data_IF_176119579596
#
_entry.id   IF_176119579596
#
_cell.length_a   1.000
_cell.length_b   1.000
_cell.length_c   1.000
_cell.angle_alpha   90.00
_cell.angle_beta   90.00
_cell.angle_gamma   90.00
#
_symmetry.space_group_name_H-M   'P 1'
#
loop_
_entity.id
_entity.type
_entity.pdbx_description
1 polymer ?
#
# COMPACT_ATOMS: atom_id res chain seq x y z
N UNK A 1 -9.02 -18.18 -30.47
CA UNK A 1 -8.16 -19.13 -31.16
C UNK A 1 -7.28 -19.78 -29.57
N UNK A 2 -8.33 -20.67 -29.19
CA UNK A 2 -8.60 -20.88 -28.04
C UNK A 2 -7.06 -22.02 -27.84
N UNK A 3 -6.59 -21.63 -26.70
CA UNK A 3 -4.75 -22.67 -26.55
C UNK A 3 -3.66 -21.90 -26.70
N UNK A 4 -4.05 -20.54 -27.49
CA UNK A 4 -2.86 -20.04 -27.72
C UNK A 4 -3.01 -18.57 -27.54
N UNK A 5 -3.47 -17.53 -28.03
CA UNK A 5 -3.51 -16.97 -27.38
C UNK A 5 -4.55 -16.12 -26.48
N UNK A 6 -5.45 -17.02 -25.97
CA UNK A 6 -6.18 -16.18 -25.23
C UNK A 6 -5.89 -16.33 -23.83
N UNK A 7 -6.63 -15.67 -22.84
CA UNK A 7 -6.49 -14.95 -21.47
C UNK A 7 -6.41 -16.15 -20.79
N UNK A 8 -6.23 -17.28 -20.51
CA UNK A 8 -6.36 -18.28 -19.77
C UNK A 8 -5.20 -19.35 -20.08
N UNK A 9 -4.79 -19.01 -21.15
CA UNK A 9 -3.18 -19.85 -21.29
C UNK A 9 -2.19 -18.64 -21.17
N UNK A 10 -2.17 -17.41 -21.85
CA UNK A 10 -0.99 -16.39 -21.51
C UNK A 10 -1.30 -15.86 -20.22
N UNK A 11 -2.08 -15.40 -19.36
CA UNK A 11 -2.38 -14.91 -18.25
C UNK A 11 -3.29 -15.89 -17.08
N UNK A 12 -2.80 -17.14 -17.41
CA UNK A 12 -3.80 -18.13 -16.23
C UNK A 12 -3.87 -17.59 -14.95
N UNK A 13 -2.93 -16.77 -14.15
CA UNK A 13 -3.02 -16.75 -12.64
C UNK A 13 -4.22 -15.26 -12.58
N UNK A 14 -5.05 -14.61 -13.38
CA UNK A 14 -5.57 -13.89 -13.66
C UNK A 14 -6.96 -14.56 -13.34
N UNK A 15 -7.35 -15.93 -13.54
CA UNK A 15 -8.39 -16.42 -13.02
C UNK A 15 -8.89 -16.88 -11.92
N UNK A 16 -8.00 -17.17 -11.60
CA UNK A 16 -8.16 -16.60 -9.87
C UNK A 16 -9.26 -15.51 -9.24
N UNK A 17 -8.80 -14.34 -10.45
CA UNK A 17 -9.76 -12.74 -10.07
C UNK A 17 -10.85 -12.91 -11.16
N UNK A 18 -11.09 -13.57 -12.49
CA UNK A 18 -12.42 -13.88 -13.08
C UNK A 18 -13.60 -13.84 -12.21
N UNK A 19 -14.71 -12.86 -12.26
CA UNK A 19 -15.93 -13.79 -11.72
C UNK A 19 -16.80 -13.76 -12.42
N UNK A 20 -16.92 -15.45 -12.96
CA UNK A 20 -17.51 -16.41 -13.14
C UNK A 20 -19.22 -16.75 -13.60
N UNK A 21 -19.15 -16.06 -11.92
CA UNK A 21 -20.71 -15.38 -11.31
C UNK A 21 -21.35 -14.36 -12.82
N UNK A 22 -20.74 -13.31 -12.44
CA UNK A 22 -21.43 -11.78 -13.68
C UNK A 22 -20.52 -12.19 -14.72
N UNK A 23 -19.42 -12.83 -15.54
CA UNK A 23 -19.51 -13.39 -16.57
C UNK A 23 -19.72 -14.39 -17.57
N UNK A 24 -21.01 -14.84 -17.53
CA UNK A 24 -21.50 -16.05 -17.46
C UNK A 24 -21.53 -16.36 -18.95
N UNK A 25 -21.33 -15.26 -19.38
CA UNK A 25 -21.54 -15.08 -21.33
C UNK A 25 -20.32 -14.87 -21.96
N UNK A 26 -19.11 -14.82 -21.43
CA UNK A 26 -17.72 -14.37 -21.94
C UNK A 26 -16.92 -15.84 -20.93
N UNK A 27 -16.19 -16.25 -22.04
CA UNK A 27 -15.11 -17.15 -21.64
C UNK A 27 -13.75 -16.36 -22.01
N UNK A 28 -12.62 -16.60 -20.77
CA UNK A 28 -11.21 -16.54 -20.61
C UNK A 28 -10.32 -17.23 -22.34
N UNK A 29 -10.89 -18.72 -22.44
CA UNK A 29 -10.34 -19.29 -23.34
C UNK A 29 -10.61 -19.01 -24.74
N UNK A 30 -11.47 -17.93 -24.99
CA UNK A 30 -12.36 -17.17 -26.15
C UNK A 30 -11.82 -15.81 -26.37
N UNK A 31 -11.35 -15.35 -25.75
CA UNK A 31 -10.58 -13.77 -25.70
C UNK A 31 -9.38 -13.47 -25.34
N UNK A 32 -8.84 -12.27 -26.15
CA UNK A 32 -7.24 -12.37 -26.12
C UNK A 32 -6.76 -11.19 -24.88
N UNK A 33 -5.36 -11.52 -24.25
CA UNK A 33 -4.96 -10.63 -23.64
C UNK A 33 -5.01 -8.83 -23.69
N UNK A 34 -4.85 -8.84 -25.45
CA UNK A 34 -4.96 -7.55 -25.56
C UNK A 34 -6.69 -6.79 -25.94
N UNK A 35 -7.80 -7.71 -25.56
CA UNK A 35 -8.60 -7.20 -25.41
C UNK A 35 -9.22 -6.02 -24.79
N UNK A 36 -10.13 -5.15 -25.55
CA UNK A 36 -10.72 -4.03 -24.91
C UNK A 36 -11.51 -4.04 -23.99
N UNK A 37 -12.33 -5.47 -24.41
CA UNK A 37 -13.64 -5.69 -23.74
C UNK A 37 -13.65 -5.65 -22.11
N UNK A 38 -14.27 -4.94 -21.64
CA UNK A 38 -14.97 -4.81 -20.00
C UNK A 38 -15.37 -5.79 -19.34
N UNK A 39 -14.71 -6.89 -18.30
CA UNK A 39 -15.33 -7.79 -17.70
C UNK A 39 -14.75 -7.61 -16.07
N UNK A 40 -15.79 -8.58 -15.81
CA UNK A 40 -15.91 -8.22 -14.01
C UNK A 40 -14.83 -9.08 -13.70
N UNK A 41 -14.06 -8.57 -12.54
CA UNK A 41 -13.27 -9.50 -11.99
C UNK A 41 -13.42 -9.17 -10.14
N UNK A 42 -12.94 -9.92 -9.45
CA UNK A 42 -13.68 -10.27 -8.20
C UNK A 42 -11.94 -10.88 -7.22
N UNK A 43 -11.29 -9.83 -6.41
CA UNK A 43 -10.12 -10.23 -6.14
C UNK A 43 -10.42 -11.26 -4.73
N UNK A 44 -9.44 -11.75 -4.46
CA UNK A 44 -9.66 -12.30 -3.49
C UNK A 44 -10.17 -12.06 -2.01
N UNK A 45 -10.16 -10.83 -1.42
CA UNK A 45 -11.31 -10.36 -0.47
C UNK A 45 -12.40 -9.63 -0.71
N UNK A 46 -12.90 -10.52 -2.29
CA UNK A 46 -14.27 -10.36 -2.26
C UNK A 46 -14.83 -8.95 -3.43
N UNK A 47 -14.18 -8.08 -3.61
CA UNK A 47 -14.31 -6.64 -4.07
C UNK A 47 -14.47 -7.14 -5.81
N UNK A 48 -15.27 -6.59 -5.67
CA UNK A 48 -15.80 -6.89 -7.91
C UNK A 48 -16.08 -5.71 -8.01
N UNK A 49 -15.19 -5.47 -9.56
CA UNK A 49 -15.23 -4.16 -10.27
C UNK A 49 -15.04 -5.02 -11.41
N UNK A 50 -15.07 -3.78 -12.57
CA UNK A 50 -15.23 -4.02 -14.19
C UNK A 50 -14.03 -3.28 -14.48
N UNK A 51 -13.34 -3.78 -15.48
CA UNK A 51 -12.10 -3.28 -16.00
C UNK A 51 -11.58 -4.37 -17.34
N UNK A 52 -11.23 -3.03 -18.24
CA UNK A 52 -10.76 -4.33 -19.71
C UNK A 52 -9.86 -4.94 -19.31
N UNK A 53 -9.99 -6.20 -19.88
CA UNK A 53 -8.85 -6.99 -20.12
C UNK A 53 -7.58 -6.37 -20.53
N UNK A 54 -7.65 -5.64 -21.23
CA UNK A 54 -6.13 -5.39 -21.73
C UNK A 54 -5.30 -4.43 -20.17
N UNK A 55 -6.01 -3.67 -19.70
CA UNK A 55 -5.39 -2.91 -18.14
C UNK A 55 -4.88 -3.62 -16.76
N UNK A 56 -5.87 -5.14 -17.01
CA UNK A 56 -5.48 -6.21 -16.19
C UNK A 56 -4.51 -6.60 -16.55
N UNK A 57 -3.91 -7.19 -18.04
CA UNK A 57 -3.07 -8.09 -18.40
C UNK A 57 -1.85 -7.82 -18.79
N UNK A 58 -2.01 -6.53 -19.24
CA UNK A 58 -0.90 -5.34 -20.07
C UNK A 58 -0.23 -4.69 -18.96
N UNK A 59 -1.48 -3.87 -18.39
CA UNK A 59 -1.22 -2.64 -17.81
C UNK A 59 -1.13 -2.71 -16.05
N UNK A 60 -1.36 -4.26 -15.58
CA UNK A 60 -1.21 -5.05 -14.32
C UNK A 60 -2.17 -4.12 -13.02
N UNK A 61 -3.54 -3.40 -13.52
CA UNK A 61 -3.88 -2.58 -12.44
C UNK A 61 -4.94 -3.48 -11.97
N UNK A 62 -5.19 -3.53 -11.13
CA UNK A 62 -5.36 -4.54 -9.77
C UNK A 62 -7.17 -3.45 -9.31
N UNK A 63 -7.60 -4.13 -7.97
CA UNK A 63 -8.47 -4.02 -7.30
C UNK A 63 -7.88 -2.66 -6.48
N UNK A 64 -9.25 -1.16 -7.20
CA UNK A 64 -8.79 -0.05 -6.90
C UNK A 64 -8.77 0.26 -5.41
N UNK A 65 -9.93 -0.38 -4.41
CA UNK A 65 -10.14 -0.54 -3.20
C UNK A 65 -8.20 -1.45 -2.28
N UNK A 66 -8.42 -2.72 -3.06
CA UNK A 66 -6.88 -3.05 -2.51
C UNK A 66 -5.90 -2.05 -2.96
N UNK A 67 -5.99 -1.52 -3.55
CA UNK A 67 -4.39 -0.63 -4.05
C UNK A 67 -4.44 0.54 -3.13
N UNK A 68 -5.90 1.06 -2.59
CA UNK A 68 -6.57 2.49 -2.25
C UNK A 68 -5.22 2.35 -0.31
N UNK A 69 -5.87 1.13 0.30
CA UNK A 69 -5.83 0.12 1.68
C UNK A 69 -4.01 -0.20 1.57
N UNK A 70 -3.56 -0.71 0.40
CA UNK A 70 -1.80 -0.85 0.32
C UNK A 70 -1.50 0.34 0.26
N UNK A 71 -1.87 1.61 -0.31
CA UNK A 71 -1.18 2.50 -0.33
C UNK A 71 -1.24 3.50 1.28
N UNK A 72 -2.32 3.40 2.32
CA UNK A 72 -2.64 4.07 2.98
C UNK A 72 -2.55 3.56 3.88
N UNK A 73 -2.67 2.26 4.29
CA UNK A 73 -2.40 1.33 6.00
C UNK A 73 -0.91 0.32 6.24
N UNK A 74 -0.96 -0.29 4.51
CA UNK A 74 0.74 -0.78 4.87
C UNK A 74 1.77 -0.12 4.95
N UNK A 75 1.63 1.29 4.75
CA UNK A 75 3.29 1.94 5.25
C UNK A 75 2.68 1.97 6.25
N UNK A 76 1.58 2.81 6.94
CA UNK A 76 1.28 3.23 8.21
C UNK A 76 1.90 2.03 9.19
N UNK A 77 1.53 0.36 9.00
CA UNK A 77 1.77 -0.95 9.76
C UNK A 77 3.37 -0.75 9.38
N UNK A 78 4.15 -0.50 8.31
CA UNK A 78 5.36 -0.26 8.54
C UNK A 78 5.92 0.23 9.34
N UNK A 79 5.52 1.50 9.20
CA UNK A 79 6.07 2.51 10.38
C UNK A 79 5.98 2.13 11.94
N UNK A 80 4.69 1.92 11.97
CA UNK A 80 4.48 0.61 13.49
C UNK A 80 5.09 -0.38 13.81
N UNK A 81 5.59 -0.98 12.82
CA UNK A 81 6.29 -2.29 13.56
C UNK A 81 7.77 -2.07 13.77
N UNK A 82 8.19 -1.20 12.80
CA UNK A 82 9.89 -0.82 13.14
C UNK A 82 9.72 0.06 14.56
N UNK A 83 8.89 1.40 15.07
CA UNK A 83 8.72 1.96 16.32
C UNK A 83 8.76 0.63 17.35
N UNK A 84 8.03 -0.31 17.21
CA UNK A 84 7.18 -1.10 17.97
C UNK A 84 8.73 -2.00 18.20
N UNK A 85 9.54 -2.35 17.34
CA UNK A 85 10.74 -3.54 17.57
C UNK A 85 11.37 -2.28 18.41
N UNK A 86 11.43 -1.20 18.87
CA UNK A 86 12.53 -0.13 19.52
C UNK A 86 11.68 0.38 21.15
N UNK A 87 10.56 -0.01 20.93
CA UNK A 87 9.88 0.22 21.90
C UNK A 87 9.14 1.70 22.07
N UNK A 88 9.30 2.20 20.84
CA UNK A 88 8.71 3.95 20.51
C UNK A 88 7.20 3.81 20.88
N UNK A 89 6.88 4.78 21.78
CA UNK A 89 5.12 5.48 21.94
C UNK A 89 5.21 5.94 20.90
N UNK A 90 3.69 5.62 20.03
CA UNK A 90 3.37 6.23 18.65
C UNK A 90 1.99 6.39 19.12
N UNK A 91 1.48 7.72 18.61
CA UNK A 91 -0.03 8.53 18.02
C UNK A 91 -0.20 8.19 16.36
N UNK A 92 -1.41 7.69 16.36
CA UNK A 92 -1.55 7.54 15.26
C UNK A 92 -2.88 8.78 14.92
N UNK A 93 -2.91 8.95 13.61
CA UNK A 93 -4.31 10.07 13.25
C UNK A 93 -4.29 10.59 14.40
N UNK A 94 -3.47 11.92 14.69
CA UNK A 94 -3.60 12.79 16.00
C UNK A 94 -3.81 13.84 15.80
N UNK A 95 -4.81 14.99 16.01
CA UNK A 95 -5.14 16.12 15.71
C UNK A 95 -4.36 17.09 16.50
N UNK A 96 -4.34 16.99 17.90
CA UNK A 96 -3.86 17.12 19.19
C UNK A 96 -2.82 17.98 19.94
N UNK A 97 -1.99 17.76 18.53
CA UNK A 97 -0.82 18.10 18.74
C UNK A 97 -0.71 19.47 17.94
N UNK A 98 -0.78 19.90 16.74
CA UNK A 98 -1.05 20.98 15.85
C UNK A 98 -1.80 21.41 15.33
N UNK A 99 -3.36 20.68 15.33
CA UNK A 99 -4.52 21.17 15.31
C UNK A 99 -5.43 20.63 13.95
N UNK A 100 -4.27 19.79 12.99
CA UNK A 100 -4.63 18.82 12.26
C UNK A 100 -3.69 17.33 12.41
N UNK A 101 -4.38 16.56 11.55
CA UNK A 101 -3.77 14.94 11.77
C UNK A 101 -2.51 15.04 11.48
N UNK A 102 -1.81 14.23 12.27
CA UNK A 102 -0.16 13.94 11.98
C UNK A 102 -0.63 12.23 11.88
N UNK A 103 -0.43 11.69 10.73
CA UNK A 103 -0.25 10.50 10.82
C UNK A 103 0.09 9.73 11.24
N UNK A 104 1.37 9.28 12.22
CA UNK A 104 2.45 8.95 13.00
C UNK A 104 3.05 10.01 13.61
N UNK A 105 2.52 9.82 14.83
CA UNK A 105 4.09 11.06 15.92
C UNK A 105 4.15 9.99 16.73
N UNK A 106 5.70 10.53 17.39
CA UNK A 106 6.65 9.80 18.24
C UNK A 106 6.78 11.36 19.20
N UNK A 107 6.35 11.01 20.18
CA UNK A 107 6.61 11.98 21.45
C UNK A 107 7.31 12.18 21.70
N UNK A 108 7.90 11.49 22.39
CA UNK A 108 9.44 11.50 23.06
C UNK A 108 10.46 11.96 22.24
N UNK A 109 10.45 11.40 20.35
CA UNK A 109 11.22 12.20 19.92
C UNK A 109 10.76 13.56 19.23
N UNK A 110 9.98 13.44 18.99
CA UNK A 110 9.27 15.29 18.88
C UNK A 110 9.26 15.14 17.47
N UNK A 111 8.85 14.27 17.11
CA UNK A 111 9.01 13.85 15.61
C UNK A 111 7.67 13.08 14.78
N UNK A 112 7.66 13.76 13.76
CA UNK A 112 5.80 13.07 12.80
C UNK A 112 6.39 12.48 11.52
N UNK A 113 5.86 11.27 11.35
CA UNK A 113 6.67 10.57 10.69
C UNK A 113 4.71 10.68 9.02
N UNK A 114 5.01 11.25 7.78
CA UNK A 114 4.09 10.70 6.49
C UNK A 114 4.52 10.19 6.02
N UNK A 115 3.40 9.30 5.05
CA UNK A 115 3.75 8.84 3.90
C UNK A 115 3.18 9.45 3.06
N UNK A 116 3.56 9.36 2.11
CA UNK A 116 3.44 10.42 0.58
C UNK A 116 3.91 9.74 -0.05
N UNK A 117 2.62 10.13 -1.50
CA UNK A 117 2.94 9.66 -2.78
C UNK A 117 3.84 10.32 -3.64
N UNK A 118 3.89 11.55 -3.24
CA UNK A 118 4.94 12.45 -3.98
C UNK A 118 6.08 13.37 -2.88
N UNK A 119 7.13 13.80 -2.80
CA UNK A 119 7.86 14.44 -2.25
C UNK A 119 7.60 16.06 -2.94
N UNK A 120 6.76 16.82 -2.36
CA UNK A 120 6.70 18.13 -2.62
C UNK A 120 7.75 19.32 -2.10
N UNK A 121 8.09 19.65 -2.61
CA UNK A 121 9.37 20.60 -2.07
C UNK A 121 8.65 22.08 -1.47
N UNK A 122 7.21 22.19 -1.29
CA UNK A 122 6.04 22.98 -1.04
C UNK A 122 6.54 22.91 -0.23
N UNK A 123 6.56 23.83 1.27
CA UNK A 123 5.95 23.94 2.65
C UNK A 123 4.88 23.94 3.07
N UNK A 124 3.70 23.05 3.11
CA UNK A 124 2.90 22.55 3.34
C UNK A 124 2.17 23.28 4.56
N UNK A 125 1.03 23.85 5.06
CA UNK A 125 0.41 24.14 6.81
C UNK A 125 1.02 22.90 7.41
N UNK A 126 0.90 21.96 7.38
CA UNK A 126 1.69 20.77 8.12
C UNK A 126 2.95 20.95 8.54
N UNK A 127 3.80 21.05 7.19
CA UNK A 127 5.50 21.61 8.09
C UNK A 127 5.50 22.98 8.72
N UNK A 128 4.74 23.76 8.43
CA UNK A 128 4.82 25.18 9.32
C UNK A 128 4.40 24.93 10.25
N UNK A 129 3.13 23.89 10.57
CA UNK A 129 2.62 23.65 12.13
C UNK A 129 3.65 23.07 12.71
N UNK A 130 4.59 21.65 12.79
CA UNK A 130 5.46 21.17 13.25
C UNK A 130 6.65 22.35 13.32
N UNK A 131 7.10 22.69 12.60
CA UNK A 131 8.11 23.73 12.97
C UNK A 131 7.65 24.51 13.73
N UNK A 132 6.89 25.58 14.41
CA UNK A 132 6.20 26.25 15.18
C UNK A 132 6.26 25.24 16.53
N UNK A 133 5.86 23.90 16.36
CA UNK A 133 5.85 23.28 17.73
C UNK A 133 7.21 22.50 18.08
N UNK A 134 8.40 22.76 17.66
CA UNK A 134 9.52 21.88 17.12
C UNK A 134 9.62 20.61 17.00
N UNK A 135 8.90 20.22 16.16
CA UNK A 135 8.44 18.84 15.76
C UNK A 135 9.22 18.87 14.22
N UNK A 136 10.06 17.44 14.43
CA UNK A 136 10.69 17.40 12.87
C UNK A 136 9.73 16.34 12.29
N UNK A 137 9.09 16.99 11.41
CA UNK A 137 8.35 16.30 9.93
C UNK A 137 8.97 15.49 9.24
N UNK A 138 9.26 14.20 8.95
CA UNK A 138 9.44 13.44 8.01
C UNK A 138 8.70 12.97 6.93
N UNK A 139 8.85 12.98 5.76
CA UNK A 139 8.29 12.69 4.44
C UNK A 139 8.66 11.21 4.07
N UNK A 140 7.84 10.35 3.86
CA UNK A 140 8.72 8.96 3.55
C UNK A 140 7.36 8.72 2.12
N UNK A 141 8.48 9.13 0.91
CA UNK A 141 7.38 8.85 -0.18
C UNK A 141 7.12 7.12 -0.57
N UNK A 142 5.91 6.90 -0.80
CA UNK A 142 5.92 5.49 -1.39
C UNK A 142 4.16 5.70 -2.19
N UNK A 143 5.28 4.28 -3.03
CA UNK A 143 4.09 4.63 -4.18
C UNK A 143 3.59 3.05 -4.83
N UNK A 144 2.41 2.66 -5.69
CA UNK A 144 2.49 1.85 -5.92
C UNK A 144 3.64 0.85 -7.00
N UNK A 145 3.98 -0.09 -7.00
CA UNK A 145 5.25 -0.65 -7.87
C UNK A 145 6.84 -0.02 -7.02
N UNK A 146 6.63 0.12 -5.51
CA UNK A 146 7.76 0.44 -5.08
C UNK A 146 7.80 -0.83 -4.24
N UNK A 147 9.50 -1.14 -4.38
CA UNK A 147 9.58 -2.69 -3.12
C UNK A 147 9.62 -2.40 -1.45
N UNK A 148 9.10 -2.99 -1.23
CA UNK A 148 8.68 -3.03 0.18
C UNK A 148 9.68 -3.16 0.99
N UNK A 149 11.16 -3.73 0.40
CA UNK A 149 11.93 -3.61 0.66
C UNK A 149 13.02 -2.01 0.84
N UNK A 150 13.03 -1.62 -0.36
CA UNK A 150 13.27 -0.26 -0.34
C UNK A 150 12.55 0.73 0.36
N UNK A 151 11.57 0.55 0.46
CA UNK A 151 10.28 1.28 1.44
C UNK A 151 10.46 0.86 3.77
N UNK A 152 11.32 -0.38 3.19
CA UNK A 152 11.20 -0.47 5.07
C UNK A 152 13.40 -0.20 5.34
N UNK A 153 13.69 0.46 4.08
CA UNK A 153 15.21 1.32 4.40
C UNK A 153 14.73 2.23 3.95
N UNK A 154 13.78 3.23 3.59
CA UNK A 154 13.98 4.65 4.06
C UNK A 154 13.01 4.78 5.23
N UNK A 155 12.27 3.47 5.88
CA UNK A 155 12.11 3.83 7.17
C UNK A 155 12.97 3.96 7.81
N UNK A 156 14.05 2.46 7.91
CA UNK A 156 15.10 2.75 8.77
C UNK A 156 16.26 3.94 8.54
N UNK A 157 16.25 4.72 7.44
CA UNK A 157 17.20 5.82 7.34
C UNK A 157 16.00 6.98 8.23
N UNK A 158 14.66 7.12 8.01
CA UNK A 158 13.87 7.98 8.70
C UNK A 158 14.21 8.31 10.28
N UNK A 159 13.88 6.74 10.62
CA UNK A 159 14.46 6.14 12.45
C UNK A 159 15.77 6.45 12.60
N UNK A 160 17.14 6.72 11.63
CA UNK A 160 18.50 6.83 11.54
C UNK A 160 18.40 8.39 11.94
N UNK A 161 17.78 9.37 11.22
CA UNK A 161 17.48 10.82 11.51
C UNK A 161 17.40 11.14 12.49
N UNK A 162 16.72 10.61 13.57
CA UNK A 162 16.28 10.64 15.15
C UNK A 162 16.85 9.54 15.60
N UNK A 163 18.61 9.22 15.74
CA UNK A 163 19.35 8.85 16.02
C UNK A 163 18.88 7.11 16.52
N UNK A 164 17.53 6.82 16.02
CA UNK A 164 17.52 5.56 16.49
C UNK A 164 18.07 4.68 15.25
N UNK A 165 19.05 3.63 15.76
CA UNK A 165 19.62 2.64 14.69
C UNK A 165 18.74 1.05 14.90
N UNK A 166 17.94 0.89 14.12
CA UNK A 166 16.92 -0.11 13.97
C UNK A 166 17.96 -1.62 13.16
N UNK A 167 18.60 -2.51 13.78
CA UNK A 167 19.25 -3.60 12.53
C UNK A 167 18.13 -4.80 12.78
N UNK A 168 18.12 -5.23 11.51
CA UNK A 168 17.12 -6.39 11.47
C UNK A 168 17.16 -6.94 10.04
N UNK A 169 16.67 -7.77 9.30
CA UNK A 169 16.39 -8.48 8.35
C UNK A 169 14.98 -7.78 7.68
N UNK A 170 15.77 -7.21 6.40
CA UNK A 170 14.47 -6.46 5.22
C UNK A 170 13.57 -7.40 5.44
N UNK A 171 13.91 -8.89 4.75
CA UNK A 171 12.91 -9.75 4.02
C UNK A 171 11.93 -10.46 4.82
N UNK A 172 12.42 -10.67 6.14
CA UNK A 172 11.75 -10.89 7.12
C UNK A 172 10.90 -9.90 7.66
N UNK A 173 11.27 -8.86 7.73
CA UNK A 173 10.45 -7.63 8.52
C UNK A 173 9.31 -7.28 7.21
N UNK A 174 9.48 -7.49 5.68
CA UNK A 174 8.67 -6.87 4.87
C UNK A 174 7.51 -8.66 5.15
N UNK A 175 8.42 -9.43 5.33
CA UNK A 175 7.19 -10.61 5.00
C UNK A 175 6.37 -10.78 6.58
N UNK A 176 6.65 -10.26 7.38
CA UNK A 176 5.70 -9.85 8.53
C UNK A 176 4.56 -8.66 8.25
N UNK A 177 5.32 -7.74 8.05
CA UNK A 177 4.47 -6.64 8.00
C UNK A 177 3.04 -7.31 6.93
N UNK A 178 3.69 -7.39 5.87
CA UNK A 178 2.81 -7.91 4.96
C UNK A 178 1.68 -8.80 5.00
N UNK A 179 1.77 -9.50 6.20
CA UNK A 179 0.68 -10.36 6.73
C UNK A 179 0.42 -10.13 7.83
N UNK A 180 0.59 -9.11 8.56
CA UNK A 180 -0.12 -8.25 9.65
C UNK A 180 -0.89 -7.62 8.60
N UNK A 181 -0.54 -6.81 7.52
CA UNK A 181 -1.49 -6.03 6.65
C UNK A 181 -2.68 -6.81 6.14
N UNK A 182 -2.43 -8.09 5.80
CA UNK A 182 -3.55 -9.35 5.45
C UNK A 182 -4.50 -9.67 6.29
N UNK A 183 -3.60 -9.56 7.48
CA UNK A 183 -4.81 -10.07 8.71
C UNK A 183 -5.74 -9.01 8.94
N UNK A 184 -5.24 -7.58 9.58
CA UNK A 184 -5.92 -6.16 9.44
C UNK A 184 -7.23 -6.40 7.75
N UNK A 185 -6.75 -6.89 6.83
CA UNK A 185 -7.76 -6.76 5.83
C UNK A 185 -8.88 -7.41 5.90
N UNK A 186 -8.55 -8.67 6.54
CA UNK A 186 -9.31 -9.70 6.84
C UNK A 186 -10.76 -9.42 7.76
N UNK A 187 -10.48 -8.09 8.32
CA UNK A 187 -10.71 -8.41 10.01
C UNK A 187 -11.87 -7.29 9.49
N UNK A 188 -11.69 -6.31 8.17
CA UNK A 188 -12.71 -5.57 7.85
C UNK A 188 -13.55 -6.10 7.00
N UNK A 189 -13.95 -7.43 6.84
CA UNK A 189 -14.88 -8.02 6.29
C UNK A 189 -16.61 -8.04 7.13
N UNK A 190 -16.20 -7.15 8.07
CA UNK A 190 -17.49 -7.56 9.13
C UNK A 190 -18.51 -6.41 8.31
#
# INVERSE_FOLDING_TARGET
MAGYNDLATTDAHLLSEWDYEKNKNISPNKISRHSMQSVWWKCSLGHSWKAKISERAIEGKGCKVCEKDYLTVFPKLAVMYYAAKKRIKVQTDTDKIIGIPLEIYLPEEKAAIETVSRTENVETLKAYLCRKREIKLIKIPYTLGNSEIDFAMKIKKAFRSLHIFITSNEDEDTAFIRQRFFEWRKGQKK
#
